data_IF_036045743146
#
_entry.id   IF_036045743146
#
_cell.length_a   1.000
_cell.length_b   1.000
_cell.length_c   1.000
_cell.angle_alpha   90.00
_cell.angle_beta   90.00
_cell.angle_gamma   90.00
#
_symmetry.space_group_name_H-M   'P 1'
#
loop_
_entity.id
_entity.type
_entity.pdbx_description
1 polymer ?
#
# COMPACT_ATOMS: atom_id res chain seq x y z
N UNK A 1 -7.92 -22.80 5.92
CA UNK A 1 -8.93 -22.79 4.61
C UNK A 1 -8.66 -23.35 3.34
N UNK A 2 -8.89 -24.47 2.46
CA UNK A 2 -8.88 -24.77 1.13
C UNK A 2 -10.14 -24.76 0.44
N UNK A 3 -9.91 -24.96 -0.58
CA UNK A 3 -11.02 -25.81 -1.54
C UNK A 3 -12.72 -25.01 -1.31
N UNK A 4 -13.04 -26.36 -0.93
CA UNK A 4 -14.41 -25.67 -0.91
C UNK A 4 -14.85 -25.09 0.49
N UNK A 5 -13.48 -25.29 1.31
CA UNK A 5 -14.41 -24.42 2.58
C UNK A 5 -14.17 -22.97 2.44
N UNK A 6 -14.16 -22.56 1.66
CA UNK A 6 -13.29 -20.68 1.08
C UNK A 6 -14.73 -20.79 0.55
N UNK A 7 -15.20 -21.43 -0.03
CA UNK A 7 -16.78 -20.71 -0.70
C UNK A 7 -18.03 -21.03 0.46
N UNK A 8 -18.07 -21.79 1.40
CA UNK A 8 -18.71 -21.94 2.47
C UNK A 8 -18.71 -20.92 3.54
N UNK A 9 -17.17 -20.77 4.09
CA UNK A 9 -16.96 -19.36 4.81
C UNK A 9 -17.15 -18.10 4.23
N UNK A 10 -17.22 -18.01 2.37
CA UNK A 10 -17.26 -16.78 2.16
C UNK A 10 -18.78 -16.60 2.22
N UNK A 11 -19.60 -17.87 1.72
CA UNK A 11 -21.36 -18.09 2.02
C UNK A 11 -22.08 -17.04 3.11
N UNK A 12 -21.21 -17.77 4.45
CA UNK A 12 -21.56 -17.43 5.61
C UNK A 12 -21.03 -15.92 6.01
N UNK A 13 -20.36 -15.36 5.40
CA UNK A 13 -19.80 -13.96 6.06
C UNK A 13 -20.28 -13.19 4.91
N UNK A 14 -20.87 -13.46 3.77
CA UNK A 14 -22.07 -12.79 3.15
C UNK A 14 -23.46 -12.88 3.14
N UNK A 15 -23.86 -12.89 4.44
CA UNK A 15 -25.03 -13.52 5.26
C UNK A 15 -25.95 -14.31 4.71
N UNK A 16 -25.36 -15.48 4.17
CA UNK A 16 -26.07 -16.52 3.37
C UNK A 16 -26.20 -16.32 1.48
N UNK A 17 -25.71 -15.16 1.63
CA UNK A 17 -26.09 -15.61 -0.30
C UNK A 17 -24.99 -15.79 -0.87
N UNK A 18 -25.30 -16.89 -1.82
CA UNK A 18 -24.68 -17.64 -2.30
C UNK A 18 -23.99 -17.80 -3.41
N UNK A 19 -24.88 -16.08 -4.41
CA UNK A 19 -24.12 -15.41 -5.49
C UNK A 19 -23.34 -14.63 -4.97
N UNK A 20 -22.96 -14.34 -4.30
CA UNK A 20 -21.94 -13.15 -3.48
C UNK A 20 -20.82 -13.95 -2.93
N UNK A 21 -21.27 -14.63 -2.10
CA UNK A 21 -20.11 -15.86 -1.55
C UNK A 21 -19.31 -16.57 -2.47
N UNK A 22 -19.93 -17.06 -3.96
CA UNK A 22 -19.42 -17.89 -4.69
C UNK A 22 -18.44 -16.68 -5.28
N UNK A 23 -18.36 -15.45 -5.49
CA UNK A 23 -17.80 -14.43 -5.95
C UNK A 23 -16.60 -14.25 -5.24
N UNK A 24 -17.01 -13.95 -3.82
CA UNK A 24 -15.87 -14.05 -3.03
C UNK A 24 -14.52 -15.25 -2.90
N UNK A 25 -15.24 -16.17 -2.84
CA UNK A 25 -14.75 -17.55 -2.82
C UNK A 25 -13.82 -17.52 -3.94
N UNK A 26 -14.26 -17.19 -5.33
CA UNK A 26 -13.19 -17.60 -6.43
C UNK A 26 -12.28 -16.42 -6.71
N UNK A 27 -12.90 -15.30 -5.95
CA UNK A 27 -11.35 -14.59 -5.86
C UNK A 27 -10.33 -14.91 -4.64
N UNK A 28 -10.98 -15.19 -3.60
CA UNK A 28 -9.75 -16.30 -2.60
C UNK A 28 -8.92 -17.31 -3.46
N UNK A 29 -9.66 -17.92 -4.02
CA UNK A 29 -9.39 -19.00 -4.75
C UNK A 29 -8.31 -18.43 -5.65
N UNK A 30 -7.88 -17.45 -6.64
CA UNK A 30 -7.18 -16.80 -7.84
C UNK A 30 -6.30 -16.35 -6.80
N UNK A 31 -6.35 -15.73 -5.58
CA UNK A 31 -5.40 -14.35 -5.36
C UNK A 31 -4.62 -15.57 -4.48
N UNK A 32 -5.03 -17.00 -4.05
CA UNK A 32 -4.30 -17.87 -2.87
C UNK A 32 -4.02 -17.14 -1.25
N UNK A 33 -2.92 -17.87 -0.89
CA UNK A 33 -2.69 -17.50 0.58
C UNK A 33 -2.29 -16.03 1.09
N UNK A 34 -1.57 -15.15 -0.07
CA UNK A 34 -0.91 -14.20 0.67
C UNK A 34 -1.83 -13.44 -0.37
N UNK A 35 -2.88 -13.56 -0.66
CA UNK A 35 -4.07 -12.42 -1.33
C UNK A 35 -4.59 -11.79 -0.94
N UNK A 36 -5.21 -10.40 -1.25
CA UNK A 36 -5.72 -9.63 -0.44
C UNK A 36 -7.33 -9.17 -1.78
N UNK A 37 -8.34 -9.62 -1.49
CA UNK A 37 -9.60 -9.29 -1.75
C UNK A 37 -10.42 -8.04 -1.41
N UNK A 38 -10.34 -7.11 -2.19
CA UNK A 38 -10.97 -5.78 -2.23
C UNK A 38 -12.16 -5.87 -2.63
N UNK A 39 -13.49 -5.18 -2.35
CA UNK A 39 -14.58 -4.62 -3.06
C UNK A 39 -14.50 -3.75 -3.35
N UNK A 40 -14.47 -3.01 -4.53
CA UNK A 40 -14.70 -2.16 -5.36
C UNK A 40 -16.26 -2.21 -5.10
N UNK A 41 -16.96 -1.20 -5.70
CA UNK A 41 -18.56 -0.72 -6.50
C UNK A 41 -18.17 0.46 -7.23
N UNK A 42 -17.79 -0.13 -8.41
CA UNK A 42 -17.86 0.74 -9.71
C UNK A 42 -19.24 0.46 -10.26
N UNK A 43 -19.98 1.64 -9.81
CA UNK A 43 -21.61 1.43 -10.07
C UNK A 43 -21.95 1.49 -11.54
N UNK A 44 -20.81 1.44 -12.35
CA UNK A 44 -21.21 1.33 -14.12
C UNK A 44 -21.71 0.64 -14.74
N UNK A 45 -21.87 -1.25 -14.30
CA UNK A 45 -22.22 -2.27 -15.02
C UNK A 45 -23.18 -2.65 -14.62
N UNK A 46 -23.48 -2.49 -13.30
CA UNK A 46 -24.93 -3.47 -12.53
C UNK A 46 -24.43 -4.98 -12.58
N UNK A 47 -23.21 -5.33 -12.83
CA UNK A 47 -22.91 -6.80 -12.57
C UNK A 47 -21.60 -7.07 -11.82
N UNK A 48 -21.57 -7.92 -10.84
CA UNK A 48 -20.78 -8.07 -9.87
C UNK A 48 -19.43 -8.79 -10.45
N UNK A 49 -18.49 -7.93 -10.86
CA UNK A 49 -16.95 -8.94 -11.20
C UNK A 49 -15.96 -8.90 -10.53
N UNK A 50 -15.06 -9.92 -10.67
CA UNK A 50 -13.99 -10.28 -10.05
C UNK A 50 -12.86 -9.77 -11.05
N UNK A 51 -11.48 -8.99 -10.22
CA UNK A 51 -10.39 -9.19 -11.36
C UNK A 51 -9.42 -9.20 -10.78
N UNK A 52 -8.53 -10.19 -11.18
CA UNK A 52 -7.15 -10.31 -9.90
C UNK A 52 -6.22 -9.20 -10.54
N UNK A 53 -5.84 -8.72 -9.87
CA UNK A 53 -4.62 -7.57 -9.97
C UNK A 53 -3.18 -7.46 -9.23
N UNK A 54 -2.16 -7.44 -9.88
CA UNK A 54 -1.23 -7.32 -9.28
C UNK A 54 -0.88 -6.59 -8.31
N UNK A 55 -1.04 -6.75 -6.79
CA UNK A 55 -0.65 -5.31 -5.99
C UNK A 55 0.34 -5.99 -4.41
N UNK A 56 0.58 -4.55 -3.77
CA UNK A 56 0.87 -4.75 -2.24
C UNK A 56 0.52 -4.19 -1.40
N UNK A 57 0.79 -5.41 -0.53
CA UNK A 57 0.15 -5.32 0.72
C UNK A 57 0.92 -4.77 2.11
N UNK A 58 0.46 -3.86 2.62
CA UNK A 58 1.41 -2.75 3.68
C UNK A 58 0.36 -3.01 5.17
N UNK A 59 1.05 -3.50 5.70
CA UNK A 59 0.69 -3.93 7.46
C UNK A 59 0.83 -2.51 8.02
N UNK A 60 0.37 -1.35 7.50
CA UNK A 60 -0.20 0.18 8.01
C UNK A 60 -1.55 0.59 6.99
N UNK A 61 -1.83 1.17 8.27
CA UNK A 61 -3.22 2.26 7.71
C UNK A 61 -2.96 3.23 7.65
N UNK A 62 -3.69 4.51 7.70
CA UNK A 62 -3.28 5.68 7.04
C UNK A 62 -2.88 6.23 9.02
N UNK A 63 -2.63 7.57 9.03
CA UNK A 63 -2.29 7.90 10.40
C UNK A 63 -3.22 8.51 11.19
N UNK A 64 -3.93 9.47 10.33
CA UNK A 64 -4.97 10.54 10.51
C UNK A 64 -6.14 10.30 9.65
N UNK A 65 -7.17 10.36 10.43
CA UNK A 65 -8.87 9.84 10.00
C UNK A 65 -8.98 11.01 9.24
N UNK A 66 -8.53 12.01 9.22
CA UNK A 66 -8.83 13.59 8.37
C UNK A 66 -8.39 13.31 7.03
N UNK A 67 -7.58 12.09 6.51
CA UNK A 67 -7.33 11.69 5.58
C UNK A 67 -8.46 10.91 4.61
N UNK A 68 -9.13 10.32 5.10
CA UNK A 68 -10.57 9.61 5.02
C UNK A 68 -11.35 10.26 3.84
N UNK A 69 -11.37 9.54 2.62
CA UNK A 69 -12.13 9.82 1.44
C UNK A 69 -13.65 9.80 1.58
N UNK A 70 -13.38 8.76 1.69
CA UNK A 70 -15.05 7.80 2.23
C UNK A 70 -15.06 7.24 3.51
N UNK A 71 -15.97 8.05 4.14
CA UNK A 71 -16.66 8.14 5.55
C UNK A 71 -17.56 7.07 5.98
N UNK A 72 -18.26 6.16 4.80
CA UNK A 72 -19.01 5.00 4.90
C UNK A 72 -18.16 4.06 5.10
N UNK A 73 -17.11 3.90 4.56
CA UNK A 73 -16.12 2.59 4.71
C UNK A 73 -14.80 2.81 5.15
N UNK A 74 -14.72 4.37 5.63
CA UNK A 74 -13.63 4.53 6.35
C UNK A 74 -12.33 4.21 6.15
N UNK A 75 -12.46 4.36 4.66
CA UNK A 75 -11.14 4.11 3.34
C UNK A 75 -10.29 5.52 3.14
N UNK A 76 -8.97 5.58 2.39
CA UNK A 76 -8.57 6.74 1.60
C UNK A 76 -8.17 6.25 0.36
N UNK A 77 -8.65 6.19 -0.39
CA UNK A 77 -8.59 5.59 -1.88
C UNK A 77 -7.84 6.93 -2.66
N UNK A 78 -6.85 6.70 -2.74
CA UNK A 78 -5.78 7.94 -3.99
C UNK A 78 -6.07 6.96 -5.21
N UNK A 79 -6.12 7.67 -6.42
CA UNK A 79 -6.11 7.26 -7.47
C UNK A 79 -4.87 7.99 -8.31
N UNK A 80 -3.88 7.06 -8.88
CA UNK A 80 -2.69 7.21 -9.49
C UNK A 80 -1.80 8.43 -8.64
N UNK A 81 -1.65 7.67 -7.60
CA UNK A 81 -0.79 8.71 -6.51
C UNK A 81 0.13 8.50 -6.93
N UNK A 82 1.02 9.61 -6.96
CA UNK A 82 2.61 10.09 -6.48
C UNK A 82 2.93 8.93 -4.97
N UNK A 83 4.31 8.57 -4.93
CA UNK A 83 4.74 7.59 -3.77
C UNK A 83 6.11 8.66 -3.30
N UNK A 84 5.64 9.07 -1.94
CA UNK A 84 7.24 9.48 -1.29
C UNK A 84 7.44 8.88 -0.31
N UNK A 85 8.56 7.96 -0.30
CA UNK A 85 9.21 6.99 0.36
C UNK A 85 10.42 7.46 1.38
N UNK A 86 9.93 7.68 3.18
CA UNK A 86 11.34 8.21 4.18
C UNK A 86 11.15 7.67 4.63
N UNK A 87 12.54 6.98 5.07
CA UNK A 87 12.80 6.33 6.22
C UNK A 87 12.63 7.35 7.68
N UNK A 88 13.30 8.71 7.99
CA UNK A 88 13.77 9.54 8.36
C UNK A 88 12.88 10.33 8.74
N UNK A 89 12.36 10.90 10.33
CA UNK A 89 11.68 11.84 10.85
C UNK A 89 11.33 13.38 10.08
N UNK A 90 10.62 13.58 9.32
CA UNK A 90 9.81 14.67 8.68
C UNK A 90 9.97 15.62 9.82
N UNK A 91 10.63 16.69 9.87
CA UNK A 91 10.70 17.54 11.47
C UNK A 91 9.54 18.74 10.97
N UNK A 92 9.65 19.20 9.55
CA UNK A 92 9.05 21.21 8.87
C UNK A 92 8.52 20.41 7.63
N UNK A 93 7.24 20.84 7.50
CA UNK A 93 7.06 20.88 6.15
C UNK A 93 7.51 21.27 4.70
N UNK A 94 8.18 22.06 4.97
CA UNK A 94 9.73 22.71 4.23
C UNK A 94 10.46 21.58 3.48
N UNK A 95 10.75 20.42 4.23
CA UNK A 95 11.62 19.42 3.95
C UNK A 95 11.06 19.08 2.31
N UNK A 96 9.83 18.82 2.41
CA UNK A 96 9.01 17.94 1.24
C UNK A 96 8.08 18.75 0.26
N UNK A 97 8.04 20.45 0.54
CA UNK A 97 7.43 21.22 0.11
C UNK A 97 7.04 21.61 -1.97
N UNK A 98 8.85 21.02 -2.44
CA UNK A 98 8.79 20.85 -3.06
C UNK A 98 7.82 19.26 -4.28
N UNK A 99 7.94 18.50 -3.24
CA UNK A 99 7.38 16.94 -4.20
C UNK A 99 5.92 17.54 -4.07
N UNK A 100 5.10 17.95 -2.54
CA UNK A 100 3.65 18.61 -2.65
C UNK A 100 3.36 19.47 -3.22
N UNK A 101 4.36 20.65 -3.86
CA UNK A 101 3.97 21.69 -4.76
C UNK A 101 3.64 20.89 -6.19
N UNK A 102 4.94 20.14 -6.48
CA UNK A 102 4.72 19.16 -8.04
C UNK A 102 3.83 18.57 -7.72
N UNK A 103 3.10 17.65 -7.09
CA UNK A 103 1.89 16.90 -6.77
C UNK A 103 0.52 18.08 -6.97
N UNK A 104 0.62 19.09 -6.55
CA UNK A 104 -0.89 19.78 -6.72
C UNK A 104 -0.37 20.52 -8.22
N UNK A 105 0.70 20.85 -8.63
CA UNK A 105 -0.07 21.54 -10.34
C UNK A 105 0.46 20.05 -10.85
N UNK A 106 0.45 19.01 -10.89
CA UNK A 106 0.18 18.13 -11.70
C UNK A 106 -1.35 17.71 -11.52
N UNK A 107 -2.14 18.04 -9.96
CA UNK A 107 -3.54 17.34 -10.06
C UNK A 107 -2.98 15.91 -10.06
N UNK A 108 -1.82 15.61 -8.90
CA UNK A 108 -1.65 13.94 -8.95
C UNK A 108 -1.92 13.82 -7.03
N UNK A 109 -2.47 12.55 -6.37
CA UNK A 109 -2.47 12.62 -5.42
C UNK A 109 -1.19 12.17 -4.76
N UNK A 110 -0.83 12.22 -3.31
CA UNK A 110 0.67 12.45 -2.78
C UNK A 110 0.48 11.10 -1.62
N UNK A 111 0.95 9.67 -1.77
CA UNK A 111 1.01 8.81 -0.68
C UNK A 111 2.14 8.57 -0.23
N UNK A 112 2.38 9.30 1.47
CA UNK A 112 3.33 9.47 2.09
C UNK A 112 4.03 8.57 2.96
N UNK A 113 4.55 7.66 2.82
CA UNK A 113 5.19 6.40 3.50
C UNK A 113 6.57 6.76 4.32
N UNK A 114 5.74 7.40 5.51
CA UNK A 114 6.65 8.51 6.27
C UNK A 114 6.61 8.68 8.15
N UNK A 115 7.68 9.33 8.84
CA UNK A 115 7.25 9.73 10.28
C UNK A 115 6.77 11.33 9.55
N UNK A 116 5.82 11.82 10.18
CA UNK A 116 5.53 12.98 10.06
C UNK A 116 5.22 13.76 11.50
N UNK A 117 6.42 14.60 11.89
CA UNK A 117 6.22 14.99 12.99
C UNK A 117 4.79 16.20 12.94
N UNK A 118 4.37 16.67 14.45
CA UNK A 118 3.66 17.23 14.72
C UNK A 118 3.07 18.66 13.68
N UNK A 119 3.81 19.19 13.14
CA UNK A 119 3.94 20.59 12.04
C UNK A 119 3.55 20.37 10.64
N UNK A 120 4.72 19.12 9.90
CA UNK A 120 4.29 18.60 8.92
C UNK A 120 3.20 18.04 8.63
N UNK A 121 2.48 17.36 9.36
CA UNK A 121 0.98 16.89 9.80
C UNK A 121 -0.12 17.52 10.12
N UNK A 122 -0.09 18.53 10.51
CA UNK A 122 -0.86 19.63 10.57
C UNK A 122 -1.11 20.53 9.33
N UNK A 123 0.28 20.64 9.09
CA UNK A 123 -0.17 21.37 7.73
C UNK A 123 -0.76 20.95 6.18
N UNK A 124 0.07 19.21 6.59
CA UNK A 124 -0.72 18.53 5.46
C UNK A 124 -2.59 18.27 5.62
N UNK A 125 -2.55 17.76 6.36
CA UNK A 125 -4.16 17.85 6.96
C UNK A 125 -4.62 19.08 6.48
N UNK A 126 -4.69 20.14 7.02
CA UNK A 126 -5.17 21.44 6.68
C UNK A 126 -5.28 21.63 5.21
N UNK A 127 -4.18 21.04 4.61
CA UNK A 127 -4.16 21.67 2.87
C UNK A 127 -5.40 20.48 2.71
N UNK A 128 -5.12 19.01 2.82
CA UNK A 128 -6.74 18.60 2.42
C UNK A 128 -7.58 18.68 2.83
N UNK A 129 -8.10 19.32 3.74
CA UNK A 129 -9.31 19.58 4.61
C UNK A 129 -9.31 20.96 3.65
N UNK A 130 -9.03 21.74 2.87
CA UNK A 130 -9.53 22.77 2.04
C UNK A 130 -9.30 22.56 0.77
N UNK A 131 -9.23 20.94 0.19
CA UNK A 131 -8.90 20.55 -0.84
C UNK A 131 -7.92 21.24 -1.83
N UNK A 132 -6.54 22.27 -1.16
CA UNK A 132 -5.53 22.13 -2.02
C UNK A 132 -4.80 20.87 -2.11
N UNK A 133 -4.83 19.42 -1.70
CA UNK A 133 -4.05 18.47 -1.80
C UNK A 133 -5.04 17.62 -1.52
N UNK A 134 -4.53 16.25 -2.51
CA UNK A 134 -5.07 14.96 -2.01
C UNK A 134 -4.22 13.84 -1.52
N UNK A 135 -3.91 14.51 -0.47
CA UNK A 135 -2.85 12.83 0.34
C UNK A 135 -3.18 12.05 1.41
N UNK A 136 -2.39 11.23 1.67
CA UNK A 136 -2.55 10.22 2.60
C UNK A 136 -1.26 10.44 3.26
N UNK A 137 -0.98 9.43 4.73
CA UNK A 137 0.26 9.38 5.68
C UNK A 137 -0.45 8.27 5.93
N UNK A 138 1.20 7.17 5.63
CA UNK A 138 0.81 5.76 6.47
C UNK A 138 2.29 5.44 7.08
N UNK A 139 2.45 4.77 8.27
CA UNK A 139 3.87 4.71 8.82
C UNK A 139 4.64 3.69 8.31
N UNK A 140 5.70 3.82 8.03
CA UNK A 140 6.88 3.07 7.64
C UNK A 140 6.47 1.63 8.02
N UNK A 141 6.54 0.60 7.14
CA UNK A 141 6.33 -0.99 8.10
C UNK A 141 7.80 -1.52 8.84
N UNK A 142 7.42 -2.20 9.29
CA UNK A 142 8.63 -3.25 10.29
C UNK A 142 8.85 -1.98 10.85
N UNK A 143 10.00 -2.43 11.97
CA UNK A 143 11.04 -1.80 12.91
C UNK A 143 12.49 -2.42 13.22
N UNK A 144 13.24 -1.28 13.90
CA UNK A 144 14.96 -1.82 13.77
C UNK A 144 15.60 -2.01 12.28
N UNK A 145 15.91 -3.22 12.09
CA UNK A 145 17.08 -3.54 10.94
C UNK A 145 16.01 -4.30 9.53
N UNK A 146 14.66 -4.70 9.83
CA UNK A 146 13.57 -4.95 9.05
C UNK A 146 12.82 -3.72 8.30
N UNK A 147 12.70 -2.97 8.86
CA UNK A 147 12.41 -1.55 8.10
C UNK A 147 13.31 -0.85 6.91
N UNK A 148 14.63 -1.43 6.67
CA UNK A 148 14.95 -0.93 5.65
C UNK A 148 14.57 -2.14 4.78
N UNK A 149 14.32 -3.54 4.35
CA UNK A 149 14.02 -4.56 3.94
C UNK A 149 12.77 -4.31 3.44
N UNK A 150 11.88 -3.45 4.38
CA UNK A 150 10.40 -3.21 3.96
C UNK A 150 10.33 -2.21 3.16
N UNK A 151 11.03 -1.12 3.25
CA UNK A 151 10.90 -0.09 2.55
C UNK A 151 11.56 0.08 1.19
N UNK A 152 12.53 -0.93 1.12
CA UNK A 152 13.75 -1.31 -0.13
C UNK A 152 12.46 -1.97 -0.89
N UNK A 153 11.83 -3.19 -0.59
CA UNK A 153 10.69 -3.86 -0.96
C UNK A 153 9.89 -2.88 -1.91
N UNK A 154 8.78 -1.60 -0.91
CA UNK A 154 7.98 -0.65 -1.52
C UNK A 154 8.56 0.08 -2.39
N UNK A 155 10.23 0.60 -2.53
CA UNK A 155 10.81 1.38 -3.51
C UNK A 155 11.22 0.51 -4.81
N UNK A 156 11.24 -1.07 -4.86
CA UNK A 156 11.43 -1.82 -5.97
C UNK A 156 9.78 -1.81 -6.52
N UNK A 157 8.97 -1.60 -6.12
CA UNK A 157 7.58 -2.18 -6.50
C UNK A 157 7.17 -1.18 -7.03
N UNK A 158 6.95 0.22 -6.45
CA UNK A 158 6.50 1.65 -7.03
C UNK A 158 7.63 2.44 -7.94
N UNK A 159 9.27 2.23 -7.81
CA UNK A 159 10.03 3.01 -8.44
C UNK A 159 10.20 4.44 -7.33
N UNK A 160 10.04 4.63 -6.30
CA UNK A 160 10.42 5.25 -5.49
C UNK A 160 11.57 5.11 -4.98
N UNK A 161 12.44 6.05 -4.55
CA UNK A 161 13.50 6.45 -3.96
C UNK A 161 13.35 6.13 -2.44
N UNK A 162 13.59 4.72 -2.02
CA UNK A 162 13.87 4.65 -0.30
C UNK A 162 14.91 6.09 0.07
N UNK A 163 14.21 7.05 0.75
CA UNK A 163 15.22 8.15 1.32
C UNK A 163 15.59 7.98 2.53
N UNK A 164 16.67 8.29 2.87
CA UNK A 164 16.90 7.97 4.66
C UNK A 164 18.04 8.74 4.62
N UNK A 165 18.43 9.61 5.85
CA UNK A 165 19.64 10.08 6.42
C UNK A 165 20.47 9.15 7.21
N UNK A 166 19.91 8.14 7.17
CA UNK A 166 21.27 7.06 7.71
C UNK A 166 22.08 6.24 6.54
N UNK A 167 21.77 6.50 5.73
CA UNK A 167 22.17 6.19 4.46
C UNK A 167 23.09 7.46 3.62
N UNK A 168 22.71 8.73 3.88
CA UNK A 168 23.85 9.71 3.82
C UNK A 168 22.58 10.10 2.69
N UNK A 169 21.58 10.14 2.45
CA UNK A 169 20.94 11.53 1.58
C UNK A 169 20.41 12.45 2.82
N UNK A 170 19.81 13.24 2.07
CA UNK A 170 19.79 14.94 2.20
C UNK A 170 18.48 14.98 2.24
N UNK A 171 17.33 15.11 3.36
CA UNK A 171 16.49 15.62 2.95
C UNK A 171 15.73 16.92 2.52
N UNK A 172 16.47 17.76 3.13
CA UNK A 172 16.50 19.08 2.19
C UNK A 172 16.63 19.02 0.64
N UNK A 173 16.66 18.04 0.45
CA UNK A 173 17.38 17.47 -1.22
C UNK A 173 16.38 16.66 -2.19
N UNK A 174 14.82 16.57 -1.80
CA UNK A 174 14.22 15.40 -2.44
C UNK A 174 13.25 16.43 -3.41
N UNK A 175 13.87 15.43 -4.67
CA UNK A 175 13.22 16.08 -5.97
C UNK A 175 11.98 14.92 -6.13
N UNK A 176 11.31 15.76 -7.18
CA UNK A 176 9.85 15.14 -7.58
C UNK A 176 10.43 13.55 -8.25
N UNK A 177 11.49 13.71 -8.96
CA UNK A 177 12.12 12.07 -9.81
C UNK A 177 12.38 10.78 -8.57
N UNK A 178 12.32 11.44 -7.05
CA UNK A 178 12.38 10.72 -6.66
C UNK A 178 11.55 9.92 -6.12
N UNK A 179 10.31 10.57 -5.88
CA UNK A 179 8.84 10.12 -6.68
C UNK A 179 8.79 8.63 -6.98
N UNK A 180 8.16 7.74 -6.44
CA UNK A 180 7.36 6.46 -7.35
C UNK A 180 6.24 6.53 -7.30
N UNK A 181 5.16 5.48 -8.09
CA UNK A 181 3.55 5.93 -8.33
C UNK A 181 3.14 4.60 -8.33
N UNK A 182 1.84 4.45 -8.39
CA UNK A 182 0.93 3.12 -8.27
C UNK A 182 -0.28 3.28 -9.52
N UNK A 183 -1.48 2.61 -9.46
CA UNK A 183 -2.39 3.08 -10.45
C UNK A 183 -3.24 3.24 -9.22
N UNK A 184 -3.31 2.66 -8.14
CA UNK A 184 -4.44 2.73 -6.99
C UNK A 184 -3.61 2.91 -6.06
N UNK A 185 -3.90 3.58 -4.55
CA UNK A 185 -3.49 3.42 -3.11
C UNK A 185 -5.14 3.37 -2.49
N UNK A 186 -5.42 2.23 -1.55
CA UNK A 186 -6.68 2.21 -0.74
C UNK A 186 -6.05 1.73 0.91
N UNK A 187 -6.67 2.66 2.04
CA UNK A 187 -5.95 2.63 2.98
C UNK A 187 -7.11 2.28 4.04
N UNK A 188 -6.78 1.48 4.36
CA UNK A 188 -7.95 1.41 5.92
C UNK A 188 -6.88 1.70 7.03
N UNK A 189 -7.79 1.41 8.69
CA UNK A 189 -6.92 1.72 9.46
C UNK A 189 -5.95 1.30 10.11
N UNK A 190 -5.58 -0.07 9.28
CA UNK A 190 -5.01 -1.06 10.04
C UNK A 190 -3.71 -1.47 8.16
N UNK A 191 -4.38 -1.42 7.06
CA UNK A 191 -3.69 -1.66 5.92
C UNK A 191 -3.98 -0.85 4.68
N UNK A 192 -2.93 -0.53 4.01
CA UNK A 192 -2.51 -0.23 3.03
C UNK A 192 -2.48 -1.22 1.68
N UNK A 193 -3.32 -1.17 0.65
CA UNK A 193 -3.03 -2.05 -0.61
C UNK A 193 -2.65 -1.11 -1.80
N UNK A 194 -1.69 -1.27 -2.24
CA UNK A 194 -1.19 -0.68 -3.67
C UNK A 194 -1.53 -1.33 -4.89
N UNK A 195 -2.62 -0.96 -5.75
CA UNK A 195 -2.86 -1.21 -7.27
C UNK A 195 -1.27 -1.07 -7.81
N UNK A 196 -0.83 -2.55 -8.58
CA UNK A 196 0.25 -2.58 -9.44
C UNK A 196 -0.37 -3.04 -10.79
N UNK A 197 -0.11 -2.41 -11.99
CA UNK A 197 -0.34 -3.08 -13.41
C UNK A 197 0.54 -4.16 -13.50
N UNK A 198 2.04 -4.18 -13.55
CA UNK A 198 2.87 -4.61 -13.77
C UNK A 198 4.13 -4.75 -12.60
N UNK A 199 4.30 -6.00 -12.47
CA UNK A 199 5.37 -6.18 -10.80
C UNK A 199 6.71 -5.77 -11.76
N UNK A 200 7.49 -4.85 -11.94
CA UNK A 200 8.51 -4.63 -11.72
C UNK A 200 10.02 -5.38 -11.63
N UNK A 201 10.74 -5.71 -13.10
CA UNK A 201 12.09 -6.86 -12.61
C UNK A 201 12.32 -6.58 -11.38
N UNK A 202 13.21 -5.49 -10.99
CA UNK A 202 13.36 -5.93 -9.50
C UNK A 202 12.65 -5.88 -8.73
N UNK A 203 11.64 -6.06 -8.61
CA UNK A 203 10.45 -6.61 -7.70
C UNK A 203 10.90 -8.38 -7.41
N UNK A 204 10.67 -8.48 -8.90
CA UNK A 204 10.71 -10.06 -9.71
C UNK A 204 12.31 -11.35 -8.96
N UNK A 205 13.15 -10.09 -9.05
CA UNK A 205 14.20 -10.48 -8.79
C UNK A 205 14.42 -10.73 -6.88
N UNK A 206 13.78 -9.58 -5.95
CA UNK A 206 13.62 -9.66 -5.05
C UNK A 206 12.36 -11.01 -4.60
N UNK A 207 11.64 -11.33 -5.06
CA UNK A 207 10.47 -11.95 -4.58
C UNK A 207 11.49 -13.60 -4.70
N UNK A 208 11.86 -13.95 -5.75
CA UNK A 208 12.85 -14.84 -6.13
C UNK A 208 14.14 -15.12 -5.26
N UNK A 209 14.82 -14.42 -3.91
CA UNK A 209 15.56 -14.32 -3.50
C UNK A 209 14.62 -14.91 -2.13
N UNK A 210 13.90 -13.78 -1.83
CA UNK A 210 12.95 -13.86 -0.40
C UNK A 210 12.47 -15.95 -0.71
N UNK A 211 11.67 -16.15 -1.51
CA UNK A 211 11.16 -17.72 -2.22
C UNK A 211 12.58 -18.73 -1.40
N UNK A 212 13.65 -18.64 -1.82
CA UNK A 212 14.83 -19.09 -1.66
C UNK A 212 14.99 -19.53 -0.31
N UNK A 213 14.83 -18.32 0.45
CA UNK A 213 15.30 -17.94 1.69
C UNK A 213 14.60 -18.54 2.52
N UNK A 214 12.99 -18.33 2.44
CA UNK A 214 11.38 -19.98 2.80
C UNK A 214 11.79 -21.12 2.70
N UNK A 215 12.24 -21.95 1.75
CA UNK A 215 12.57 -22.53 1.64
C UNK A 215 13.50 -23.60 1.95
N UNK A 216 14.55 -22.61 3.02
CA UNK A 216 15.67 -23.08 3.91
C UNK A 216 15.71 -22.69 5.03
N UNK A 217 14.20 -22.25 5.32
CA UNK A 217 13.96 -21.76 6.94
C UNK A 217 13.04 -22.44 7.31
N UNK A 218 13.45 -22.79 8.98
CA UNK A 218 12.28 -23.21 10.18
C UNK A 218 11.80 -22.03 10.11
N UNK A 219 9.90 -22.81 10.72
CA UNK A 219 9.13 -21.62 11.24
C UNK A 219 9.74 -20.87 12.17
N UNK A 220 9.47 -19.30 12.00
CA UNK A 220 10.33 -18.34 13.13
C UNK A 220 9.65 -17.02 12.70
N UNK A 221 10.06 -16.32 13.84
CA UNK A 221 9.83 -14.49 13.63
C UNK A 221 10.51 -14.28 12.11
N UNK A 222 11.80 -14.90 11.58
CA UNK A 222 11.92 -14.17 10.55
C UNK A 222 11.47 -14.88 8.97
N UNK A 223 10.87 -15.99 9.21
CA UNK A 223 10.05 -16.67 8.21
C UNK A 223 8.52 -16.00 8.14
N UNK A 224 7.86 -14.98 9.10
CA UNK A 224 6.92 -14.44 8.81
C UNK A 224 6.87 -13.13 8.41
N UNK A 225 8.31 -12.12 9.08
CA UNK A 225 8.98 -11.19 7.80
C UNK A 225 9.44 -11.24 6.41
N UNK A 226 9.60 -12.50 5.90
CA UNK A 226 9.75 -13.26 4.55
C UNK A 226 8.80 -13.36 3.80
N UNK A 227 7.40 -13.17 4.48
CA UNK A 227 6.37 -13.65 3.55
C UNK A 227 5.55 -12.67 3.74
N UNK A 228 5.14 -11.48 5.08
CA UNK A 228 4.89 -10.01 4.91
C UNK A 228 5.89 -9.89 4.14
N UNK A 229 6.99 -9.53 3.45
CA UNK A 229 8.25 -8.88 2.52
C UNK A 229 7.18 -9.45 1.25
N UNK A 230 7.22 -10.76 1.13
CA UNK A 230 6.53 -11.33 -0.44
C UNK A 230 4.60 -10.64 -0.68
N UNK A 231 3.75 -10.54 0.84
CA UNK A 231 2.68 -10.10 0.18
C UNK A 231 3.36 -8.18 0.01
N UNK A 232 4.09 -7.42 -0.10
CA UNK A 232 4.52 -6.08 -0.45
C UNK A 232 4.97 -6.67 -2.07
N UNK A 233 5.69 -7.44 -2.25
CA UNK A 233 6.62 -7.29 -3.47
C UNK A 233 5.37 -8.05 -4.67
N UNK A 234 4.89 -9.19 -3.98
CA UNK A 234 3.74 -10.33 -5.09
C UNK A 234 2.56 -10.28 -4.80
N UNK A 235 2.10 -9.36 -3.53
CA UNK A 235 0.53 -9.51 -3.62
C UNK A 235 -0.30 -9.44 -4.92
N UNK A 236 -1.34 -10.79 -4.94
CA UNK A 236 -2.38 -10.38 -5.72
C UNK A 236 -3.13 -9.74 -5.25
N UNK A 237 -4.47 -8.83 -5.60
CA UNK A 237 -5.23 -8.09 -5.13
C UNK A 237 -6.48 -8.76 -5.96
N UNK A 238 -7.26 -9.39 -5.85
CA UNK A 238 -8.91 -9.14 -6.12
C UNK A 238 -10.29 -7.91 -6.06
N UNK A 239 -9.86 -7.43 -7.26
CA UNK A 239 -10.98 -5.96 -6.71
C UNK A 239 -12.49 -6.32 -7.70
#
# INVERSE_FOLDING_TARGET
VEGDMIDQVATISSNNDKELGSIIGKAFKQVGKNGTVMMDADGKTGETTVEVVSGSQINQGYINANFVTDTGKQTVTLEKPLVLLVSSPISVVRKIQVVLEYAVTNNRPILIIGELEKQPMAALVMNKIKGNIKANVIAPPGFNFWKKDFLDDIAAVTGATHISEEYGDDIDLITPDMLGECERAISDSKSTVLKINEIPEEAKERIKDIEEQLKSSDPSLKTQKLEERLAILSGNVAV
#
